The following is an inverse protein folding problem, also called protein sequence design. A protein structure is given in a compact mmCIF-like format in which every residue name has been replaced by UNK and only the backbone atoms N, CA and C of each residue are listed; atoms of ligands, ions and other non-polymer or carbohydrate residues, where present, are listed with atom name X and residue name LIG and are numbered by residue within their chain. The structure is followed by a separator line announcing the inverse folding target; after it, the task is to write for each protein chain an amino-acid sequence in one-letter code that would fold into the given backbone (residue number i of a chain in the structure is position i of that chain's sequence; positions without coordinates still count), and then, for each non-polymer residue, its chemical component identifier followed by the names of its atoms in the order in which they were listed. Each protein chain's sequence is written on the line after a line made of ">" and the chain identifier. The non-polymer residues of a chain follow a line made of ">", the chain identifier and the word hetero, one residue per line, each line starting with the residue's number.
data_IF_028674029059
#
_entry.id   IF_028674029059
#
_cell.length_a   1.000
_cell.length_b   1.000
_cell.length_c   1.000
_cell.angle_alpha   90.00
_cell.angle_beta   90.00
_cell.angle_gamma   90.00
#
_symmetry.space_group_name_H-M   'P 1'
#
loop_
_entity.id
_entity.type
_entity.pdbx_description
1 polymer ?
#
# COMPACT_ATOMS: atom_id res chain seq x y z
N UNK A 1 56.80 2.08 -23.85
CA UNK A 1 55.12 2.08 -24.10
C UNK A 1 54.68 2.83 -25.44
N UNK A 2 55.30 4.05 -25.58
CA UNK A 2 55.10 5.35 -26.93
C UNK A 2 54.57 4.64 -28.26
N UNK A 3 55.73 3.43 -28.54
CA UNK A 3 55.67 2.98 -30.33
C UNK A 3 54.95 2.23 -30.04
N UNK A 4 53.94 1.15 -28.76
CA UNK A 4 52.46 0.85 -29.19
C UNK A 4 51.52 1.06 -29.80
N UNK A 5 51.17 2.55 -29.12
CA UNK A 5 50.47 3.30 -29.30
C UNK A 5 50.34 3.73 -30.98
N UNK A 6 51.34 4.19 -31.64
CA UNK A 6 51.57 4.34 -33.13
C UNK A 6 51.61 3.73 -33.97
N UNK A 7 51.79 2.01 -33.10
CA UNK A 7 51.41 0.82 -34.18
C UNK A 7 49.65 0.49 -34.08
N UNK A 8 48.94 0.88 -33.61
CA UNK A 8 47.48 0.61 -33.61
C UNK A 8 47.19 1.67 -34.60
N UNK A 9 47.83 3.08 -34.34
CA UNK A 9 46.82 3.89 -35.68
C UNK A 9 47.38 3.74 -36.80
N UNK A 10 48.59 3.15 -37.46
CA UNK A 10 48.52 2.82 -38.68
C UNK A 10 48.04 1.59 -39.12
N UNK A 11 47.07 1.15 -38.80
CA UNK A 11 46.28 -0.11 -39.33
C UNK A 11 45.05 0.46 -40.51
N UNK A 12 45.42 -0.36 -41.71
CA UNK A 12 43.95 -0.23 -42.70
C UNK A 12 43.33 0.43 -41.93
N UNK A 13 41.88 -0.39 -41.22
CA UNK A 13 40.98 -0.16 -40.46
C UNK A 13 41.01 1.23 -39.56
N UNK A 14 41.79 1.90 -38.97
CA UNK A 14 41.95 2.79 -38.37
C UNK A 14 41.97 4.35 -39.29
N UNK A 15 42.81 4.21 -40.18
CA UNK A 15 42.69 5.02 -41.56
C UNK A 15 40.90 5.55 -41.98
N UNK A 16 40.15 4.30 -41.91
CA UNK A 16 38.69 4.24 -42.58
C UNK A 16 38.16 4.93 -42.00
N UNK A 17 38.74 4.60 -40.41
CA UNK A 17 37.72 4.90 -39.05
C UNK A 17 37.58 6.96 -38.79
N UNK A 18 39.42 7.59 -39.22
CA UNK A 18 39.42 8.51 -39.07
C UNK A 18 39.42 9.77 -40.62
N UNK A 19 38.72 8.96 -40.91
CA UNK A 19 38.64 9.61 -42.51
C UNK A 19 37.52 10.77 -42.16
N UNK A 20 38.17 11.85 -42.60
CA UNK A 20 37.52 13.49 -42.19
C UNK A 20 36.22 13.84 -42.96
N UNK A 21 36.04 12.92 -43.97
CA UNK A 21 34.57 12.54 -43.88
C UNK A 21 33.79 12.27 -43.13
N UNK A 22 33.59 11.58 -42.57
CA UNK A 22 33.11 10.14 -41.79
C UNK A 22 33.09 11.13 -40.09
N UNK A 23 33.95 11.46 -39.81
CA UNK A 23 34.39 12.47 -38.37
C UNK A 23 33.16 13.54 -38.29
N UNK A 24 32.33 13.98 -38.93
CA UNK A 24 31.35 14.67 -38.55
C UNK A 24 29.86 13.98 -38.43
N UNK A 25 29.83 12.80 -39.18
CA UNK A 25 28.30 11.88 -38.83
C UNK A 25 29.03 11.19 -37.36
N UNK A 26 30.12 11.13 -36.91
CA UNK A 26 30.20 10.29 -35.65
C UNK A 26 30.23 11.66 -34.46
N UNK A 27 30.85 12.65 -34.60
CA UNK A 27 30.81 13.63 -33.44
C UNK A 27 28.81 14.01 -33.50
N UNK A 28 28.26 14.15 -34.73
CA UNK A 28 26.59 14.00 -34.53
C UNK A 28 26.05 13.42 -33.93
N UNK A 29 26.15 12.03 -34.52
CA UNK A 29 25.94 10.64 -33.63
C UNK A 29 25.93 10.41 -32.16
N UNK A 30 27.29 10.73 -32.02
CA UNK A 30 27.39 11.11 -30.27
C UNK A 30 26.48 12.32 -29.48
N UNK A 31 26.23 13.29 -29.99
CA UNK A 31 25.36 14.39 -29.79
C UNK A 31 24.37 14.07 -29.41
N UNK A 32 23.33 13.47 -30.69
CA UNK A 32 22.18 13.17 -30.52
C UNK A 32 22.19 11.99 -29.47
N UNK A 33 22.83 10.53 -29.33
CA UNK A 33 22.64 9.96 -27.93
C UNK A 33 23.11 11.09 -26.84
N UNK A 34 23.85 11.45 -26.66
CA UNK A 34 23.67 12.52 -25.37
C UNK A 34 22.56 13.13 -25.20
N UNK A 35 21.70 13.78 -25.59
CA UNK A 35 20.34 14.31 -26.09
C UNK A 35 19.64 13.63 -25.75
N UNK A 36 19.11 12.08 -26.54
CA UNK A 36 18.33 11.04 -26.45
C UNK A 36 19.00 10.53 -24.70
N UNK A 37 19.85 10.82 -23.84
CA UNK A 37 20.17 10.14 -23.09
C UNK A 37 19.84 10.45 -21.62
N UNK A 38 20.11 12.62 -22.24
CA UNK A 38 19.50 14.01 -21.16
C UNK A 38 18.18 13.69 -21.04
N UNK A 39 17.08 13.18 -21.96
CA UNK A 39 15.85 13.32 -22.31
C UNK A 39 15.18 12.13 -21.69
N UNK A 40 15.39 11.00 -21.45
CA UNK A 40 15.18 9.53 -20.64
C UNK A 40 15.21 9.93 -19.26
N UNK A 41 16.57 10.96 -18.83
CA UNK A 41 16.83 10.83 -17.41
C UNK A 41 16.32 11.63 -16.70
N UNK A 42 15.59 12.86 -17.74
CA UNK A 42 14.79 13.92 -17.26
C UNK A 42 13.00 13.19 -16.89
N UNK A 43 12.69 12.51 -17.83
CA UNK A 43 11.22 11.74 -17.88
C UNK A 43 11.14 10.87 -16.43
N UNK A 44 12.49 9.79 -16.15
CA UNK A 44 12.68 9.06 -15.21
C UNK A 44 12.47 9.89 -13.81
N UNK A 45 13.48 11.65 -13.89
CA UNK A 45 13.17 11.91 -12.62
C UNK A 45 11.89 13.50 -12.18
N UNK A 46 11.46 12.84 -13.69
CA UNK A 46 9.96 13.63 -13.09
C UNK A 46 9.27 13.12 -12.73
N UNK A 47 9.00 11.39 -12.83
CA UNK A 47 8.45 10.60 -12.65
C UNK A 47 8.45 10.18 -11.41
N UNK A 48 9.98 10.24 -10.97
CA UNK A 48 9.66 9.53 -9.51
C UNK A 48 9.35 10.65 -8.75
N UNK A 49 9.67 12.57 -8.77
CA UNK A 49 9.11 13.61 -8.05
C UNK A 49 7.46 12.96 -8.09
N UNK A 50 7.09 12.96 -9.09
CA UNK A 50 5.37 12.94 -9.50
C UNK A 50 5.28 11.74 -8.42
N UNK A 51 5.48 10.77 -8.43
CA UNK A 51 5.00 9.66 -7.30
C UNK A 51 6.08 10.11 -6.16
N UNK A 52 6.90 10.74 -5.49
CA UNK A 52 6.70 11.25 -4.21
C UNK A 52 5.97 12.54 -4.12
N UNK A 53 5.46 13.05 -4.86
CA UNK A 53 3.62 14.07 -4.50
C UNK A 53 3.06 13.65 -3.91
N UNK A 54 2.56 12.43 -5.04
CA UNK A 54 1.14 11.74 -4.74
C UNK A 54 1.57 10.19 -3.57
N UNK A 55 2.47 10.25 -3.19
CA UNK A 55 2.89 9.71 -1.63
C UNK A 55 2.56 10.57 -0.68
N UNK A 56 2.90 11.85 -0.53
CA UNK A 56 2.83 12.54 0.58
C UNK A 56 1.12 13.20 0.35
N UNK A 57 0.91 13.75 -0.91
CA UNK A 57 -0.20 14.11 -1.10
C UNK A 57 -1.24 12.48 0.31
N UNK A 58 -1.17 11.27 -0.38
CA UNK A 58 -1.75 10.47 -0.05
C UNK A 58 -1.81 10.56 1.67
N UNK A 59 -0.46 10.46 2.78
CA UNK A 59 0.39 10.25 3.56
C UNK A 59 -0.54 11.78 4.56
N UNK A 60 -0.66 12.92 3.88
CA UNK A 60 -1.38 14.02 4.13
C UNK A 60 -2.85 13.76 4.46
N UNK A 61 -3.39 13.21 3.65
CA UNK A 61 -4.62 12.99 3.36
C UNK A 61 -5.15 11.98 4.36
N UNK A 62 -4.66 11.09 4.87
CA UNK A 62 -4.40 10.13 5.43
C UNK A 62 -4.47 10.88 7.19
N UNK A 63 -3.37 11.67 7.39
CA UNK A 63 -2.95 12.42 8.60
C UNK A 63 -4.78 13.33 8.80
N UNK A 64 -5.09 14.22 7.71
CA UNK A 64 -5.82 15.16 7.77
C UNK A 64 -7.22 14.14 8.11
N UNK A 65 -8.29 13.32 7.90
CA UNK A 65 -8.65 11.85 7.84
C UNK A 65 -8.49 11.52 9.37
N UNK A 66 -7.48 11.68 10.24
CA UNK A 66 -7.00 10.64 11.43
C UNK A 66 -7.43 11.94 12.31
N UNK A 67 -6.63 13.36 11.80
CA UNK A 67 -7.39 14.69 12.84
C UNK A 67 -8.64 14.66 13.12
N UNK A 68 -9.19 14.70 11.91
CA UNK A 68 -10.84 14.47 12.36
C UNK A 68 -11.57 13.54 12.59
N UNK A 69 -11.04 12.23 12.72
CA UNK A 69 -11.56 11.17 13.33
C UNK A 69 -11.27 11.55 15.18
N UNK A 70 -10.16 11.68 15.14
CA UNK A 70 -10.14 12.51 16.57
C UNK A 70 -10.62 13.24 17.15
N UNK A 71 -11.15 14.39 16.53
CA UNK A 71 -11.77 15.70 16.72
C UNK A 71 -13.26 15.30 16.93
N UNK A 72 -13.42 14.26 16.21
CA UNK A 72 -15.11 13.81 15.97
C UNK A 72 -15.63 13.06 17.31
N UNK A 73 -14.03 12.11 18.07
CA UNK A 73 -13.99 11.41 19.34
C UNK A 73 -14.18 12.42 20.26
N UNK A 74 -13.21 13.51 20.07
CA UNK A 74 -13.28 14.42 21.40
C UNK A 74 -15.00 14.97 21.69
N UNK A 75 -15.00 15.40 20.20
CA UNK A 75 -16.78 16.16 20.50
C UNK A 75 -17.53 15.27 21.04
N UNK A 76 -17.55 13.98 20.65
CA UNK A 76 -18.71 12.70 20.55
C UNK A 76 -18.43 12.41 22.56
N UNK A 77 -17.05 12.71 23.21
CA UNK A 77 -16.92 12.02 24.67
C UNK A 77 -17.50 13.28 25.43
N UNK A 78 -17.39 14.89 24.92
CA UNK A 78 -18.25 15.88 25.55
C UNK A 78 -19.39 16.09 25.31
N UNK A 79 -20.54 15.28 25.02
CA UNK A 79 -21.65 14.96 24.73
C UNK A 79 -22.68 14.73 25.46
N UNK A 80 -23.68 15.34 25.84
CA UNK A 80 -24.87 14.15 27.26
C UNK A 80 -24.87 13.12 27.09
N UNK A 81 -24.95 12.72 26.10
CA UNK A 81 -25.46 11.59 25.30
C UNK A 81 -24.02 10.65 25.85
N UNK A 82 -23.16 10.70 25.60
CA UNK A 82 -21.54 9.80 25.59
C UNK A 82 -21.90 9.77 27.13
N UNK A 83 -21.79 10.84 28.04
CA UNK A 83 -22.19 10.65 29.57
C UNK A 83 -23.25 10.07 29.79
N UNK A 84 -24.79 10.22 29.28
CA UNK A 84 -25.43 9.32 29.62
C UNK A 84 -25.43 7.73 29.51
N UNK A 85 -24.82 7.20 28.17
CA UNK A 85 -24.46 6.10 28.19
C UNK A 85 -23.27 5.52 28.90
N UNK A 86 -22.07 6.64 28.72
CA UNK A 86 -21.46 6.12 30.42
C UNK A 86 -21.53 5.80 31.33
N UNK A 87 -22.92 6.82 32.11
CA UNK A 87 -23.26 6.19 33.22
C UNK A 87 -24.14 5.40 33.33
N UNK A 88 -24.53 5.01 32.56
CA UNK A 88 -25.67 3.83 32.17
C UNK A 88 -24.70 2.52 32.49
N UNK A 89 -23.57 2.32 31.51
CA UNK A 89 -23.03 1.35 31.36
C UNK A 89 -22.24 1.13 32.91
N UNK A 90 -21.76 1.94 33.48
CA UNK A 90 -20.56 1.65 34.59
C UNK A 90 -21.68 2.26 36.23
N UNK A 91 -22.36 2.80 35.92
CA UNK A 91 -23.38 2.70 37.67
C UNK A 91 -24.49 2.20 37.54
N UNK A 92 -25.08 1.81 36.21
CA UNK A 92 -26.40 0.98 36.02
C UNK A 92 -27.90 2.41 36.52
N UNK A 93 -26.97 3.77 36.41
CA UNK A 93 -27.98 4.35 36.88
C UNK A 93 -29.22 4.51 35.12
N UNK A 94 -30.35 5.21 35.41
CA UNK A 94 -31.10 5.52 34.22
C UNK A 94 -31.41 6.64 34.64
N UNK A 95 -32.12 7.24 33.22
CA UNK A 95 -32.72 8.99 33.38
C UNK A 95 -34.09 8.55 34.33
N UNK A 96 -34.42 9.96 35.08
CA UNK A 96 -35.31 9.71 35.90
C UNK A 96 -36.61 9.25 35.01
N UNK A 97 -37.20 8.76 35.98
CA UNK A 97 -38.63 7.88 35.48
C UNK A 97 -38.28 6.39 34.83
N UNK A 98 -37.13 6.60 34.58
CA UNK A 98 -36.63 4.88 33.54
C UNK A 98 -36.56 3.83 35.03
N UNK A 99 -37.00 2.83 34.69
CA UNK A 99 -36.55 1.18 35.71
C UNK A 99 -35.91 0.61 34.71
N UNK A 100 -34.90 0.37 35.26
CA UNK A 100 -33.71 -0.88 34.94
C UNK A 100 -34.14 -2.05 35.61
N UNK A 101 -34.00 -2.95 34.70
CA UNK A 101 -34.17 -4.76 35.21
C UNK A 101 -33.05 -4.97 34.87
N UNK A 102 -32.68 -5.75 36.25
CA UNK A 102 -31.23 -6.60 35.94
C UNK A 102 -31.83 -8.00 35.79
N UNK A 103 -31.61 -8.69 34.41
CA UNK A 103 -32.03 -9.91 33.92
C UNK A 103 -30.67 -10.82 34.20
N UNK A 104 -30.86 -11.94 34.81
CA UNK A 104 -30.12 -13.10 35.40
C UNK A 104 -29.79 -13.47 33.71
N UNK A 105 -28.17 -13.66 33.84
CA UNK A 105 -27.40 -13.94 32.06
C UNK A 105 -28.11 -15.52 31.92
N UNK A 106 -28.47 -16.43 33.01
CA UNK A 106 -28.98 -17.49 32.15
C UNK A 106 -30.41 -17.36 31.71
N UNK A 107 -31.09 -16.41 31.61
CA UNK A 107 -32.22 -15.94 31.45
C UNK A 107 -32.21 -15.32 30.30
N UNK A 108 -31.31 -14.03 30.00
CA UNK A 108 -31.16 -13.70 28.66
C UNK A 108 -30.49 -14.27 27.46
N UNK A 109 -29.78 -15.27 27.69
CA UNK A 109 -29.10 -16.05 26.89
C UNK A 109 -29.78 -17.24 26.04
N UNK A 110 -31.36 -17.50 26.82
CA UNK A 110 -31.83 -18.39 26.80
C UNK A 110 -32.43 -18.60 25.04
N UNK A 111 -32.57 -17.42 24.52
CA UNK A 111 -33.51 -17.11 23.30
C UNK A 111 -32.18 -16.61 22.62
N UNK A 112 -30.93 -16.32 22.78
CA UNK A 112 -29.79 -15.61 22.02
C UNK A 112 -29.41 -16.88 21.12
N UNK A 113 -30.01 -16.69 19.50
CA UNK A 113 -29.46 -17.51 18.64
C UNK A 113 -27.88 -18.04 19.13
N UNK A 114 -27.29 -18.97 19.04
CA UNK A 114 -26.03 -19.13 19.00
C UNK A 114 -25.40 -18.66 17.42
N UNK A 115 -25.97 -18.79 16.48
CA UNK A 115 -25.55 -18.78 15.30
C UNK A 115 -25.09 -17.39 14.79
N UNK A 116 -25.84 -16.08 15.79
CA UNK A 116 -26.08 -14.83 15.45
C UNK A 116 -24.86 -13.83 16.37
N UNK A 117 -24.16 -14.84 17.16
CA UNK A 117 -22.61 -14.45 17.76
C UNK A 117 -21.63 -14.46 16.80
N UNK A 118 -21.51 -13.33 16.25
CA UNK A 118 -20.26 -13.22 15.84
C UNK A 118 -19.30 -13.92 16.19
N UNK A 119 -18.57 -14.73 15.74
CA UNK A 119 -17.61 -15.39 16.30
C UNK A 119 -16.52 -14.57 16.63
N UNK A 120 -16.10 -14.70 18.46
CA UNK A 120 -15.22 -13.66 18.59
C UNK A 120 -13.93 -14.36 18.02
N UNK A 121 -13.57 -14.54 16.97
CA UNK A 121 -11.93 -14.52 16.41
C UNK A 121 -11.88 -15.81 17.08
N UNK A 122 -12.21 -16.92 16.37
CA UNK A 122 -11.57 -18.36 16.05
C UNK A 122 -10.29 -17.91 15.06
N UNK A 123 -9.67 -16.57 14.96
CA UNK A 123 -8.46 -16.36 14.20
C UNK A 123 -7.68 -17.41 15.02
N UNK A 124 -7.56 -18.62 14.47
CA UNK A 124 -6.36 -20.03 15.33
C UNK A 124 -6.22 -21.72 14.36
N UNK A 125 -7.11 -21.48 13.87
CA UNK A 125 -7.40 -22.79 13.02
C UNK A 125 -7.04 -22.66 11.48
N UNK A 126 -6.05 -21.67 10.77
CA UNK A 126 -6.57 -22.32 9.64
C UNK A 126 -5.27 -23.61 9.62
N UNK A 127 -5.73 -25.17 8.86
CA UNK A 127 -4.48 -25.82 8.91
C UNK A 127 -3.72 -25.46 8.77
N UNK A 128 -2.06 -25.44 9.32
CA UNK A 128 -1.13 -24.94 8.75
C UNK A 128 -0.88 -25.94 7.36
N UNK A 129 -0.99 -25.41 6.71
CA UNK A 129 -1.05 -25.67 4.86
C UNK A 129 0.62 -25.88 4.34
N UNK A 130 1.28 -27.25 4.61
CA UNK A 130 2.81 -27.15 4.23
C UNK A 130 3.12 -26.87 2.75
N UNK A 131 1.93 -26.51 2.12
CA UNK A 131 2.20 -26.14 0.89
C UNK A 131 3.46 -25.01 0.39
N UNK A 132 4.38 -25.00 -0.52
CA UNK A 132 4.82 -23.73 -1.00
C UNK A 132 4.56 -22.56 -1.17
N UNK A 133 5.12 -21.42 -0.97
CA UNK A 133 4.07 -20.44 -1.02
C UNK A 133 3.76 -19.80 -2.67
N UNK A 134 4.45 -20.37 -3.58
CA UNK A 134 3.71 -20.06 -4.94
C UNK A 134 3.12 -20.60 -5.28
N UNK A 135 2.41 -21.81 -4.84
CA UNK A 135 1.37 -22.63 -4.76
C UNK A 135 -0.16 -21.97 -4.05
N UNK A 136 0.40 -21.11 -3.25
CA UNK A 136 -0.59 -20.76 -2.18
C UNK A 136 -1.44 -19.32 -3.34
N UNK A 137 -0.28 -18.43 -3.62
CA UNK A 137 -0.21 -17.08 -4.51
C UNK A 137 -1.17 -17.77 -5.68
N UNK A 138 -0.88 -18.95 -6.33
CA UNK A 138 -1.33 -19.45 -7.66
C UNK A 138 -2.91 -19.56 -7.17
N UNK A 139 -3.36 -20.29 -6.53
CA UNK A 139 -4.54 -20.49 -6.03
C UNK A 139 -5.61 -19.47 -5.45
N UNK A 140 -4.79 -18.71 -4.42
CA UNK A 140 -5.78 -17.45 -4.27
C UNK A 140 -5.85 -16.35 -5.81
N UNK A 141 -5.06 -16.58 -6.69
CA UNK A 141 -4.81 -15.70 -8.05
C UNK A 141 -6.59 -16.53 -8.85
N UNK A 142 -6.45 -17.48 -8.84
CA UNK A 142 -7.35 -18.31 -9.39
C UNK A 142 -8.34 -17.95 -8.72
N UNK A 143 -8.85 -18.68 -7.38
CA UNK A 143 -9.59 -17.90 -6.80
C UNK A 143 -10.39 -16.60 -7.01
N UNK A 144 -10.11 -15.41 -7.12
CA UNK A 144 -10.05 -14.30 -6.87
C UNK A 144 -10.73 -14.60 -8.57
N UNK A 145 -9.76 -14.97 -9.69
CA UNK A 145 -10.25 -14.02 -10.80
C UNK A 145 -11.65 -15.55 -11.27
N UNK A 146 -11.99 -16.42 -10.53
CA UNK A 146 -13.09 -17.19 -10.45
C UNK A 146 -14.56 -16.58 -9.97
N UNK A 147 -13.91 -15.67 -9.21
CA UNK A 147 -14.94 -15.13 -8.14
C UNK A 147 -15.46 -16.05 -6.92
N UNK A 148 -14.76 -17.37 -6.67
CA UNK A 148 -14.48 -18.09 -5.38
C UNK A 148 -13.93 -17.30 -4.15
N UNK A 149 -14.59 -16.31 -3.67
CA UNK A 149 -14.45 -15.85 -2.51
C UNK A 149 -14.11 -17.00 -1.63
N UNK A 150 -12.69 -16.89 -0.79
CA UNK A 150 -12.55 -17.24 0.35
C UNK A 150 -13.33 -16.96 1.32
N UNK A 151 -14.10 -18.17 1.53
CA UNK A 151 -14.87 -17.79 3.29
C UNK A 151 -14.02 -18.24 3.80
N UNK A 152 -13.05 -17.25 4.08
CA UNK A 152 -11.94 -18.20 5.33
C UNK A 152 -13.08 -18.63 6.90
N UNK A 153 -13.46 -19.79 6.51
CA UNK A 153 -13.76 -20.31 7.87
C UNK A 153 -12.44 -21.23 8.29
#
# INVERSE_FOLDING_TARGET
>A
MVERITRIWNHERTKQLTDPRNIGLYVFGVVVLAIAWSGVRTVQVNYELEKKVSRLKQENIVLQLQNQNTDLQNRYLGTDEFLELSARQTFGLAAPGETVWVVPKDVALKYVDKSSRTPKSELGKSSVDDRPSYIKNLEAWRDFLLGRSVSED
#
